data_IF_879517097104
#
_entry.id   IF_879517097104
#
_cell.length_a   1.000
_cell.length_b   1.000
_cell.length_c   1.000
_cell.angle_alpha   90.00
_cell.angle_beta   90.00
_cell.angle_gamma   90.00
#
_symmetry.space_group_name_H-M   'P 1'
#
loop_
_entity.id
_entity.type
_entity.pdbx_description
1 polymer ?
#
# COMPACT_ATOMS: atom_id res chain seq x y z
N UNK A 1 -19.23 2.11 1.98
CA UNK A 1 -20.66 1.87 0.94
C UNK A 1 -20.19 1.67 -0.61
N UNK A 2 -21.26 0.98 -1.37
CA UNK A 2 -20.63 0.80 -3.00
C UNK A 2 -20.41 1.82 -3.33
N UNK A 3 -19.31 2.12 -4.13
CA UNK A 3 -18.58 2.94 -4.92
C UNK A 3 -19.75 3.94 -5.80
N UNK A 4 -20.98 3.76 -5.75
CA UNK A 4 -21.97 4.18 -6.52
C UNK A 4 -22.40 5.06 -5.88
N UNK A 5 -23.05 4.92 -4.24
CA UNK A 5 -23.28 5.84 -3.20
C UNK A 5 -22.64 6.28 -2.63
N UNK A 6 -21.03 6.28 -2.85
CA UNK A 6 -20.41 7.38 -2.27
C UNK A 6 -20.46 8.46 -3.28
N UNK A 7 -20.45 8.38 -5.03
CA UNK A 7 -20.54 9.67 -5.91
C UNK A 7 -21.78 9.99 -5.92
N UNK A 8 -22.63 9.43 -5.42
CA UNK A 8 -24.49 10.17 -5.50
C UNK A 8 -24.56 11.21 -3.64
N UNK A 9 -23.79 10.58 -2.89
CA UNK A 9 -23.76 11.73 -1.75
C UNK A 9 -22.82 12.78 -2.01
N UNK A 10 -21.77 12.74 -2.54
CA UNK A 10 -20.47 13.62 -3.03
C UNK A 10 -21.41 14.48 -3.65
N UNK A 11 -22.73 14.27 -4.79
CA UNK A 11 -23.03 15.11 -5.72
C UNK A 11 -24.25 15.72 -5.34
N UNK A 12 -24.60 15.04 -4.29
CA UNK A 12 -25.70 16.10 -3.09
C UNK A 12 -25.20 17.12 -2.53
N UNK A 13 -23.97 16.66 -1.82
CA UNK A 13 -23.20 17.88 -1.01
C UNK A 13 -22.78 18.68 -1.52
N UNK A 14 -22.44 18.32 -2.85
CA UNK A 14 -21.22 19.59 -3.45
C UNK A 14 -22.73 20.50 -4.78
N UNK A 15 -23.63 19.77 -5.03
CA UNK A 15 -24.59 20.69 -5.84
C UNK A 15 -25.47 21.86 -4.29
N UNK A 16 -25.68 21.25 -3.45
CA UNK A 16 -26.04 22.36 -1.59
C UNK A 16 -25.12 23.37 -1.41
N UNK A 17 -23.71 22.78 -2.21
CA UNK A 17 -22.69 23.91 -1.89
C UNK A 17 -22.21 24.59 -2.61
N UNK A 18 -22.90 24.58 -4.03
CA UNK A 18 -22.30 25.20 -4.97
C UNK A 18 -21.84 26.22 -5.32
N UNK A 19 -22.90 27.22 -4.36
CA UNK A 19 -22.38 28.67 -4.31
C UNK A 19 -20.57 29.11 -3.26
N UNK A 20 -20.61 28.26 -2.06
CA UNK A 20 -19.24 28.33 -1.24
C UNK A 20 -18.30 27.60 -1.86
N UNK A 21 -18.45 27.28 -3.33
CA UNK A 21 -17.35 26.11 -3.92
C UNK A 21 -16.30 27.23 -4.86
N UNK A 22 -14.59 27.71 -4.82
CA UNK A 22 -14.11 28.62 -5.37
C UNK A 22 -13.80 27.82 -6.64
N UNK A 23 -13.68 26.81 -6.90
CA UNK A 23 -13.11 26.08 -8.16
C UNK A 23 -13.63 24.73 -8.34
N UNK A 24 -14.61 24.04 -7.89
CA UNK A 24 -15.32 22.83 -8.64
C UNK A 24 -16.44 22.79 -8.84
N UNK A 25 -16.69 24.19 -8.53
CA UNK A 25 -17.98 24.01 -9.51
C UNK A 25 -18.39 24.24 -11.05
N UNK A 26 -17.08 24.18 -11.89
CA UNK A 26 -16.86 23.88 -12.93
C UNK A 26 -16.36 22.43 -13.47
N UNK A 27 -15.73 21.92 -12.11
CA UNK A 27 -15.28 20.41 -12.57
C UNK A 27 -16.15 19.38 -12.12
N UNK A 28 -17.47 19.71 -11.62
CA UNK A 28 -18.36 19.22 -11.10
C UNK A 28 -19.30 18.37 -12.03
N UNK A 29 -19.35 19.42 -13.42
CA UNK A 29 -19.50 18.80 -14.18
C UNK A 29 -18.94 17.58 -15.35
N UNK A 30 -17.82 17.29 -15.18
CA UNK A 30 -17.18 16.16 -15.53
C UNK A 30 -17.14 15.28 -15.58
N UNK A 31 -17.07 14.52 -16.07
CA UNK A 31 -17.02 12.60 -15.89
C UNK A 31 -16.02 12.35 -15.31
N UNK A 32 -16.23 11.45 -14.35
CA UNK A 32 -15.30 10.89 -13.09
C UNK A 32 -14.69 11.76 -12.27
N UNK A 33 -14.85 12.95 -12.11
CA UNK A 33 -14.72 14.09 -11.04
C UNK A 33 -15.53 13.67 -9.33
N UNK A 34 -16.62 12.97 -9.10
CA UNK A 34 -17.07 12.41 -8.18
C UNK A 34 -16.60 11.26 -7.64
N UNK A 35 -16.00 10.47 -8.62
CA UNK A 35 -14.92 9.46 -8.07
C UNK A 35 -13.57 9.49 -7.84
N UNK A 36 -12.88 10.55 -8.69
CA UNK A 36 -11.58 11.10 -7.59
C UNK A 36 -11.58 11.77 -6.49
N UNK A 37 -13.06 12.65 -6.07
CA UNK A 37 -13.42 13.01 -5.45
C UNK A 37 -13.24 12.16 -4.22
N UNK A 38 -14.31 11.23 -4.41
CA UNK A 38 -14.27 9.76 -3.41
C UNK A 38 -12.66 9.18 -2.20
N UNK A 39 -12.10 8.90 -3.89
CA UNK A 39 -11.03 8.42 -3.64
C UNK A 39 -9.63 9.56 -2.68
N UNK A 40 -10.34 10.67 -3.21
CA UNK A 40 -9.12 11.84 -2.18
C UNK A 40 -9.50 11.94 -1.10
N UNK A 41 -11.12 11.90 -0.68
CA UNK A 41 -11.66 11.83 1.04
C UNK A 41 -11.13 10.73 1.54
N UNK A 42 -11.49 9.65 0.99
CA UNK A 42 -11.21 8.16 1.14
C UNK A 42 -9.60 8.39 2.19
N UNK A 43 -8.80 8.94 0.82
CA UNK A 43 -7.08 8.92 1.11
C UNK A 43 -6.98 9.98 2.43
N UNK A 44 -7.48 11.06 2.44
CA UNK A 44 -7.40 12.16 3.70
C UNK A 44 -7.79 11.32 5.02
N UNK A 45 -9.13 9.88 4.86
CA UNK A 45 -9.21 9.52 6.29
C UNK A 45 -8.25 8.42 6.39
N UNK A 46 -7.57 7.63 5.39
CA UNK A 46 -5.64 6.93 5.68
C UNK A 46 -5.26 7.60 6.33
N UNK A 47 -4.85 8.57 5.78
CA UNK A 47 -3.96 9.43 6.38
C UNK A 47 -4.59 10.43 7.61
N UNK A 48 -4.99 10.05 8.06
CA UNK A 48 -5.68 10.54 9.67
C UNK A 48 -5.65 12.35 9.58
N UNK A 49 -6.04 12.72 8.11
CA UNK A 49 -6.47 14.02 8.50
C UNK A 49 -7.88 14.71 8.33
N UNK A 50 -8.10 15.53 9.13
CA UNK A 50 -9.38 16.21 9.78
C UNK A 50 -9.90 17.44 8.98
N UNK A 51 -11.20 17.24 8.20
CA UNK A 51 -11.67 18.92 7.66
C UNK A 51 -11.02 20.08 7.96
N UNK A 52 -10.97 20.53 9.20
CA UNK A 52 -10.60 21.03 10.01
C UNK A 52 -8.83 21.46 9.88
N UNK A 53 -7.72 20.48 9.82
CA UNK A 53 -6.87 20.29 9.56
C UNK A 53 -6.46 21.23 8.07
N UNK A 54 -6.90 20.06 7.18
CA UNK A 54 -6.82 20.51 5.57
C UNK A 54 -7.52 22.36 5.59
N UNK A 55 -8.44 22.87 6.21
CA UNK A 55 -8.56 24.28 5.88
C UNK A 55 -7.88 24.83 6.64
N UNK A 56 -7.36 24.83 7.67
CA UNK A 56 -5.90 25.49 8.41
C UNK A 56 -5.25 25.69 7.38
N UNK A 57 -4.23 24.51 6.79
CA UNK A 57 -3.41 24.34 5.74
C UNK A 57 -3.42 25.32 4.63
N UNK A 58 -4.94 24.91 4.44
CA UNK A 58 -5.04 25.95 3.02
C UNK A 58 -5.15 27.33 3.96
N UNK A 59 -5.38 27.61 4.50
CA UNK A 59 -5.06 29.33 5.30
C UNK A 59 -4.16 29.49 5.59
N UNK A 60 -2.99 28.51 5.66
CA UNK A 60 -1.37 28.65 5.78
C UNK A 60 -0.39 29.18 4.61
N UNK A 61 -1.18 28.92 3.50
CA UNK A 61 -0.52 28.97 1.77
C UNK A 61 -0.44 30.28 1.94
N UNK A 62 0.77 30.89 0.94
CA UNK A 62 0.91 32.24 0.63
C UNK A 62 0.39 32.02 -0.85
N UNK A 63 0.02 33.73 -1.10
CA UNK A 63 -0.84 33.95 -2.40
C UNK A 63 0.05 34.43 -2.89
N UNK A 64 1.25 33.89 -3.44
CA UNK A 64 2.37 34.88 -3.82
C UNK A 64 2.47 34.66 -5.44
N UNK A 65 2.11 33.15 -5.93
CA UNK A 65 1.96 33.10 -7.28
C UNK A 65 0.49 32.05 -7.30
N UNK A 66 -0.02 31.97 -8.97
CA UNK A 66 -0.60 31.62 -9.50
C UNK A 66 -1.47 30.17 -8.80
N UNK A 67 -0.27 29.28 -8.93
CA UNK A 67 -0.08 28.07 -8.46
C UNK A 67 -0.89 28.02 -7.01
N UNK A 68 -0.36 28.25 -5.98
CA UNK A 68 -0.37 28.34 -4.59
C UNK A 68 -1.97 28.85 -4.25
N UNK A 69 -2.49 29.98 -4.64
CA UNK A 69 -3.92 30.35 -4.89
C UNK A 69 -4.46 29.71 -5.29
N UNK A 70 -3.99 28.93 -6.51
CA UNK A 70 -5.00 27.61 -6.73
C UNK A 70 -4.92 26.71 -6.06
N UNK A 71 -4.25 26.12 -5.44
CA UNK A 71 -3.99 24.96 -4.35
C UNK A 71 -4.98 25.33 -3.11
N UNK A 72 -4.60 26.85 -2.62
CA UNK A 72 -5.80 27.23 -1.91
C UNK A 72 -7.02 27.61 -2.05
N UNK A 73 -7.70 27.34 -3.41
CA UNK A 73 -8.87 27.24 -3.52
C UNK A 73 -9.13 26.12 -3.57
N UNK A 74 -8.45 25.27 -3.89
CA UNK A 74 -8.91 23.18 -4.17
C UNK A 74 -8.85 23.37 -2.59
N UNK A 75 -8.04 23.73 -1.41
CA UNK A 75 -8.14 22.62 0.10
C UNK A 75 -9.58 23.77 0.80
N UNK A 76 -9.50 24.94 0.03
CA UNK A 76 -10.98 25.38 0.75
C UNK A 76 -12.32 24.24 0.36
N UNK A 77 -12.12 24.28 -1.55
CA UNK A 77 -13.40 23.50 -1.74
C UNK A 77 -13.34 21.69 -0.98
N UNK A 78 -11.80 21.18 -0.93
CA UNK A 78 -11.93 20.08 -0.13
C UNK A 78 -12.49 20.14 1.27
N UNK A 79 -11.71 21.17 1.59
CA UNK A 79 -12.17 20.92 3.29
C UNK A 79 -13.84 20.92 3.51
N UNK A 80 -14.71 21.88 3.09
CA UNK A 80 -16.07 21.93 2.58
C UNK A 80 -16.94 21.01 2.54
N UNK A 81 -16.24 20.36 1.12
CA UNK A 81 -16.97 18.93 0.76
C UNK A 81 -16.73 17.87 1.95
N UNK A 82 -15.21 17.95 2.52
CA UNK A 82 -15.00 16.51 3.62
C UNK A 82 -15.58 16.76 5.05
N UNK A 83 -15.67 17.95 5.27
CA UNK A 83 -16.44 18.20 6.17
C UNK A 83 -18.16 17.72 6.57
N UNK A 84 -18.74 18.45 5.31
CA UNK A 84 -20.14 17.64 5.39
C UNK A 84 -20.46 16.65 4.41
N UNK A 85 -19.43 15.58 4.38
CA UNK A 85 -18.96 14.60 4.15
C UNK A 85 -19.11 13.34 5.16
N UNK A 86 -18.14 14.14 6.43
CA UNK A 86 -18.26 13.44 7.36
C UNK A 86 -19.53 13.44 8.16
N UNK A 87 -19.82 14.75 8.27
CA UNK A 87 -21.17 14.84 9.22
C UNK A 87 -22.56 14.18 8.47
N UNK A 88 -22.79 13.68 7.20
CA UNK A 88 -23.58 13.10 5.99
C UNK A 88 -23.49 11.51 6.88
N UNK A 89 -22.46 11.25 7.23
CA UNK A 89 -22.20 10.05 7.28
C UNK A 89 -22.03 9.45 9.02
N UNK A 90 -21.88 10.63 10.01
CA UNK A 90 -21.99 10.64 11.29
C UNK A 90 -23.17 9.92 11.97
N UNK A 91 -23.41 8.85 12.68
CA UNK A 91 -24.05 8.07 13.12
C UNK A 91 -24.71 6.95 12.22
N UNK A 92 -24.73 7.09 10.69
CA UNK A 92 -25.48 6.65 10.01
C UNK A 92 -25.29 5.12 8.92
N UNK A 93 -23.67 5.60 9.23
CA UNK A 93 -22.65 4.97 7.93
C UNK A 93 -21.38 4.48 8.95
N UNK A 94 -20.78 3.11 8.54
CA UNK A 94 -19.51 2.89 9.60
C UNK A 94 -18.76 2.72 7.71
N UNK A 95 -17.69 3.07 7.49
CA UNK A 95 -16.64 2.98 6.29
C UNK A 95 -15.81 2.09 6.58
N UNK A 96 -15.37 1.24 5.73
CA UNK A 96 -14.34 0.52 5.70
C UNK A 96 -13.08 1.11 6.07
N UNK A 97 -12.83 2.18 6.03
CA UNK A 97 -11.68 3.45 6.61
C UNK A 97 -12.15 3.23 8.30
N UNK A 98 -12.84 3.31 8.47
CA UNK A 98 -13.30 3.60 9.87
C UNK A 98 -13.13 2.32 10.68
N UNK A 99 -13.17 1.45 9.95
CA UNK A 99 -13.09 0.09 11.25
C UNK A 99 -11.58 -0.03 12.16
N UNK A 100 -10.75 0.78 11.48
CA UNK A 100 -9.01 0.39 12.27
C UNK A 100 -8.76 1.44 12.95
N UNK A 101 -9.91 2.31 12.72
CA UNK A 101 -10.11 3.72 13.73
C UNK A 101 -10.93 3.51 14.82
N UNK A 102 -12.33 2.68 14.95
CA UNK A 102 -12.89 2.05 15.64
C UNK A 102 -12.26 0.96 16.61
N UNK A 103 -11.42 0.34 15.74
CA UNK A 103 -10.90 -0.63 16.76
C UNK A 103 -9.41 -0.15 17.31
N UNK A 104 -8.91 0.59 16.96
CA UNK A 104 -8.19 1.57 18.04
C UNK A 104 -8.73 2.12 19.08
N UNK A 105 -9.90 2.79 19.10
CA UNK A 105 -10.42 3.32 20.37
C UNK A 105 -11.08 2.18 21.20
N UNK A 106 -11.32 0.63 21.12
CA UNK A 106 -11.81 0.14 21.46
C UNK A 106 -10.77 -1.33 21.94
N UNK A 107 -9.80 -1.00 21.40
CA UNK A 107 -8.65 -1.95 22.17
C UNK A 107 -8.45 -1.75 23.39
N UNK A 108 -8.74 -0.80 24.17
CA UNK A 108 -8.26 -0.77 25.21
C UNK A 108 -9.41 -1.43 26.75
N UNK A 109 -10.14 -1.78 25.87
CA UNK A 109 -11.65 -2.05 26.54
C UNK A 109 -11.14 -4.23 26.15
N UNK A 110 -10.34 -4.43 25.23
CA UNK A 110 -10.14 -5.97 25.13
C UNK A 110 -9.17 -6.24 25.89
N UNK A 111 -9.41 -7.10 27.20
CA UNK A 111 -8.71 -7.61 28.17
C UNK A 111 -7.88 -8.98 27.56
N UNK A 112 -8.47 -8.88 26.55
CA UNK A 112 -7.56 -10.55 25.89
C UNK A 112 -5.81 -10.08 25.06
N UNK A 113 -6.00 -8.59 24.76
CA UNK A 113 -5.00 -8.06 24.17
C UNK A 113 -3.73 -8.11 25.04
N UNK A 114 -4.07 -8.25 26.75
CA UNK A 114 -2.73 -7.62 27.50
C UNK A 114 -2.12 -9.45 28.04
N UNK A 115 -2.49 -10.29 27.58
CA UNK A 115 -1.88 -11.10 27.51
C UNK A 115 -1.46 -11.99 25.88
N UNK A 116 -1.61 -11.00 25.03
CA UNK A 116 -1.36 -11.55 23.86
C UNK A 116 -0.35 -11.04 23.45
N UNK A 117 0.31 -12.02 22.08
CA UNK A 117 2.22 -12.34 21.31
C UNK A 117 1.56 -11.66 20.29
N UNK A 118 1.54 -10.34 19.69
CA UNK A 118 0.92 -10.42 17.99
C UNK A 118 2.48 -10.25 17.39
N UNK A 119 2.20 -10.74 15.80
CA UNK A 119 3.42 -10.98 15.20
C UNK A 119 2.87 -10.25 13.92
N UNK A 120 3.94 -8.95 13.20
CA UNK A 120 3.34 -8.76 12.29
C UNK A 120 4.74 -8.77 10.97
N UNK A 121 3.74 -8.85 9.81
CA UNK A 121 5.19 -9.53 9.17
C UNK A 121 4.33 -8.96 7.41
N UNK A 122 5.17 -8.52 6.62
CA UNK A 122 5.01 -8.57 5.21
C UNK A 122 4.38 -6.98 4.44
N UNK A 123 5.04 -5.98 5.64
CA UNK A 123 4.55 -4.52 5.58
C UNK A 123 5.46 -3.92 4.59
N UNK A 124 5.97 -3.19 4.00
CA UNK A 124 7.01 -2.41 3.44
C UNK A 124 7.04 -0.41 4.22
N UNK A 125 5.74 -0.43 4.31
CA UNK A 125 5.35 1.20 4.49
C UNK A 125 3.94 0.79 4.99
N UNK A 126 3.65 1.64 5.98
CA UNK A 126 2.29 1.74 6.86
C UNK A 126 1.38 2.75 6.70
N UNK A 127 0.43 2.80 6.59
CA UNK A 127 -0.44 4.43 6.74
C UNK A 127 -0.49 4.75 8.29
N UNK A 128 -0.81 6.08 8.31
CA UNK A 128 -0.28 6.50 9.76
C UNK A 128 -2.05 5.72 11.11
N UNK A 129 -3.37 5.84 9.94
CA UNK A 129 -3.70 4.82 10.84
C UNK A 129 -3.44 3.62 10.97
N UNK A 130 -2.98 2.95 10.10
CA UNK A 130 -2.09 1.20 10.62
C UNK A 130 -1.02 1.50 11.70
N UNK A 131 -0.07 2.76 11.97
CA UNK A 131 0.88 3.09 12.46
C UNK A 131 0.11 3.01 13.95
N UNK A 132 -0.62 3.50 14.14
CA UNK A 132 -1.26 4.15 15.02
C UNK A 132 -2.20 2.68 15.54
N UNK A 133 -2.74 1.88 14.47
CA UNK A 133 -3.10 0.84 15.14
C UNK A 133 -1.91 0.04 16.05
N UNK A 134 -0.52 -0.38 15.56
CA UNK A 134 0.49 -0.78 15.92
C UNK A 134 0.72 0.05 16.96
N UNK A 135 0.85 1.01 17.16
CA UNK A 135 0.82 1.76 18.05
C UNK A 135 0.25 1.82 19.86
N UNK A 136 -1.25 1.57 19.53
CA UNK A 136 -1.83 1.08 20.68
C UNK A 136 -1.70 -0.91 20.86
N UNK A 137 -1.35 -1.40 19.83
CA UNK A 137 -0.87 -2.90 20.06
C UNK A 137 0.41 -3.04 21.10
N UNK A 138 1.26 -2.10 20.85
CA UNK A 138 2.99 -2.22 20.94
C UNK A 138 2.75 -1.58 22.55
N UNK A 139 1.26 -0.75 22.85
CA UNK A 139 1.33 -0.32 24.75
C UNK A 139 0.80 -1.36 25.43
N UNK A 140 -0.12 -1.96 24.52
CA UNK A 140 -1.61 -2.63 25.99
C UNK A 140 -0.64 -4.39 25.50
N UNK A 141 -0.45 -4.99 23.85
CA UNK A 141 -0.24 -6.36 24.24
C UNK A 141 1.09 -6.91 25.12
N UNK A 142 1.46 -7.97 25.55
CA UNK A 142 2.36 -8.40 26.15
C UNK A 142 3.32 -8.31 24.92
N UNK A 143 3.65 -8.89 24.24
CA UNK A 143 4.77 -8.74 23.05
C UNK A 143 4.32 -8.36 21.78
N UNK A 144 4.87 -7.13 21.19
CA UNK A 144 4.69 -7.23 19.30
C UNK A 144 5.77 -7.09 19.24
N UNK A 145 5.82 -8.42 17.78
CA UNK A 145 6.82 -8.22 17.41
C UNK A 145 6.58 -8.18 15.51
N UNK A 146 7.55 -7.10 15.29
CA UNK A 146 7.19 -6.69 13.87
C UNK A 146 8.40 -7.25 12.63
N UNK A 147 8.28 -7.27 11.78
CA UNK A 147 9.12 -8.10 10.90
C UNK A 147 9.37 -6.92 9.79
N UNK A 148 10.49 -6.34 9.05
CA UNK A 148 10.83 -5.79 8.52
C UNK A 148 11.69 -6.41 7.48
N UNK A 149 11.60 -5.84 6.28
CA UNK A 149 12.77 -6.28 4.66
C UNK A 149 13.99 -5.73 5.20
N UNK A 150 14.64 -5.32 5.73
CA UNK A 150 15.92 -4.32 5.51
C UNK A 150 16.99 -5.21 5.60
N UNK A 151 17.78 -5.20 4.72
CA UNK A 151 19.55 -5.13 4.82
C UNK A 151 20.96 -5.59 5.87
N UNK A 152 20.07 -3.97 7.07
CA UNK A 152 21.13 -3.83 8.13
C UNK A 152 19.94 -3.21 9.38
N UNK A 153 20.03 -2.91 10.22
CA UNK A 153 19.55 -1.74 11.30
C UNK A 153 20.34 -0.31 10.92
N UNK A 154 19.15 0.36 10.44
CA UNK A 154 18.97 1.80 10.68
C UNK A 154 18.43 2.68 11.58
N UNK A 155 19.28 3.71 11.38
CA UNK A 155 19.48 5.02 12.68
C UNK A 155 19.28 6.27 11.90
N UNK A 156 19.44 6.01 10.81
CA UNK A 156 18.79 7.21 10.06
C UNK A 156 18.23 6.74 8.82
N UNK A 157 17.59 7.60 8.05
CA UNK A 157 17.02 7.28 6.63
C UNK A 157 17.84 6.73 5.54
N UNK A 158 17.68 5.81 4.80
CA UNK A 158 19.06 5.66 3.29
C UNK A 158 18.40 6.79 2.93
N UNK A 159 19.49 6.60 2.13
CA UNK A 159 19.38 7.45 0.33
C UNK A 159 18.28 7.49 -0.39
N UNK A 160 17.30 8.27 -1.65
CA UNK A 160 16.53 8.48 -1.71
C UNK A 160 16.64 7.15 -2.69
N UNK A 161 17.72 6.57 -2.84
CA UNK A 161 17.51 5.28 -4.02
C UNK A 161 17.55 3.67 -3.86
N UNK A 162 17.77 4.36 -2.56
CA UNK A 162 18.07 3.11 -1.71
C UNK A 162 16.72 1.65 -1.98
N UNK A 163 16.92 0.60 -2.21
CA UNK A 163 15.75 -0.47 -2.36
C UNK A 163 14.99 -0.42 -0.93
N UNK A 164 15.57 -0.75 0.22
CA UNK A 164 15.03 -0.37 0.99
C UNK A 164 14.74 0.85 1.66
N UNK A 165 14.55 1.98 1.13
CA UNK A 165 14.12 3.16 1.95
C UNK A 165 12.60 2.84 2.65
N UNK A 166 12.01 2.45 2.36
CA UNK A 166 10.57 2.47 3.13
C UNK A 166 10.49 1.16 3.95
N UNK A 167 11.44 0.05 4.24
CA UNK A 167 11.22 -0.79 5.18
C UNK A 167 12.05 0.24 6.68
N UNK A 168 12.75 0.77 5.94
CA UNK A 168 13.65 1.55 6.79
C UNK A 168 13.09 2.95 7.47
N UNK A 169 11.80 3.41 7.03
CA UNK A 169 11.30 4.65 6.93
C UNK A 169 10.21 4.25 7.79
N UNK A 170 9.34 2.50 7.67
CA UNK A 170 8.89 2.32 8.77
C UNK A 170 9.80 1.72 10.03
N UNK A 171 10.73 1.30 9.60
CA UNK A 171 11.20 0.67 11.02
C UNK A 171 11.42 2.38 11.87
N UNK A 172 12.35 2.98 11.40
CA UNK A 172 12.48 4.30 12.52
C UNK A 172 11.10 4.88 12.77
N UNK A 173 10.17 4.72 11.55
CA UNK A 173 8.96 5.65 12.60
C UNK A 173 8.52 4.87 13.59
N UNK A 174 8.51 3.16 13.84
CA UNK A 174 8.43 2.50 15.07
C UNK A 174 8.67 2.99 15.98
N UNK A 175 10.42 2.60 15.71
CA UNK A 175 11.17 3.17 17.04
C UNK A 175 10.94 4.34 17.56
N UNK A 176 10.68 5.42 16.83
CA UNK A 176 10.86 6.72 17.46
C UNK A 176 9.10 6.57 18.27
N UNK A 177 8.14 5.95 17.91
CA UNK A 177 6.82 6.02 18.64
C UNK A 177 7.25 5.20 19.76
N UNK A 178 7.47 4.14 19.56
CA UNK A 178 7.52 3.09 21.10
C UNK A 178 8.73 3.35 22.12
N UNK A 179 9.98 4.61 21.71
CA UNK A 179 10.78 5.58 22.70
C UNK A 179 9.70 6.85 22.76
N UNK A 180 8.71 7.19 22.31
CA UNK A 180 7.99 8.45 22.88
C UNK A 180 7.23 8.14 23.68
N UNK A 181 6.79 6.83 23.83
CA UNK A 181 5.37 5.99 24.83
C UNK A 181 6.30 5.12 25.43
N UNK A 182 7.75 4.75 26.10
CA UNK A 182 8.33 4.69 27.14
C UNK A 182 8.24 2.96 27.05
N UNK A 183 7.99 2.63 25.81
CA UNK A 183 7.85 0.96 25.64
C UNK A 183 9.42 0.51 25.31
N UNK A 184 9.32 -0.83 26.26
CA UNK A 184 10.60 -1.02 26.35
C UNK A 184 11.16 -2.21 24.75
N UNK A 185 11.85 -2.07 23.97
CA UNK A 185 12.57 -2.25 22.18
C UNK A 185 13.50 -3.49 23.12
N UNK A 186 13.34 -4.94 22.39
CA UNK A 186 14.26 -6.00 22.61
C UNK A 186 15.47 -5.63 21.63
N UNK A 187 15.92 -6.19 21.77
CA UNK A 187 17.51 -6.17 20.69
C UNK A 187 17.43 -6.96 19.51
N UNK A 188 17.29 -5.78 18.67
CA UNK A 188 16.90 -5.94 17.26
C UNK A 188 17.78 -7.02 16.60
N UNK A 189 17.01 -8.26 15.91
CA UNK A 189 17.24 -9.19 15.29
C UNK A 189 17.35 -9.09 13.75
N UNK A 190 18.86 -9.21 13.27
CA UNK A 190 18.66 -9.06 11.37
C UNK A 190 19.39 -10.36 10.93
N UNK A 191 18.27 -10.68 11.08
CA UNK A 191 18.35 -12.62 9.85
C UNK A 191 19.09 -11.68 8.47
N UNK A 192 20.58 -12.54 8.54
CA UNK A 192 21.27 -12.46 7.39
C UNK A 192 21.46 -13.82 6.59
N UNK A 193 20.24 -14.88 7.16
CA UNK A 193 20.51 -16.36 6.75
C UNK A 193 19.58 -16.53 5.30
N UNK A 194 20.15 -16.46 4.19
CA UNK A 194 19.18 -16.76 2.96
C UNK A 194 18.15 -17.61 3.08
N UNK A 195 16.84 -17.82 3.72
CA UNK A 195 16.54 -19.72 3.48
C UNK A 195 15.89 -19.93 1.95
N UNK A 196 15.83 -19.01 0.86
CA UNK A 196 14.89 -19.22 -0.42
C UNK A 196 15.93 -19.16 -1.35
N UNK A 197 16.19 -18.58 -1.50
CA UNK A 197 17.57 -19.00 -3.11
C UNK A 197 18.18 -20.16 -2.67
N UNK A 198 17.97 -21.43 -3.20
CA UNK A 198 18.96 -22.56 -3.66
C UNK A 198 19.95 -22.16 -4.25
N UNK A 199 19.87 -21.63 -5.74
CA UNK A 199 21.01 -21.53 -6.41
C UNK A 199 21.95 -20.17 -6.27
N UNK A 200 23.45 -20.80 -6.50
CA UNK A 200 24.15 -20.02 -6.21
C UNK A 200 24.05 -18.64 -6.70
N UNK A 201 23.21 -18.36 -8.21
CA UNK A 201 22.97 -17.10 -9.39
C UNK A 201 21.71 -16.67 -8.44
N UNK A 202 20.56 -17.14 -8.40
CA UNK A 202 19.98 -16.55 -7.02
C UNK A 202 20.29 -16.07 -5.80
N UNK A 203 20.77 -16.33 -5.22
CA UNK A 203 21.42 -15.84 -3.68
C UNK A 203 22.36 -14.73 -4.08
N UNK A 204 23.21 -14.76 -5.33
CA UNK A 204 24.04 -13.49 -5.80
C UNK A 204 23.02 -12.17 -5.90
N UNK A 205 22.31 -12.50 -6.86
CA UNK A 205 20.87 -11.90 -7.01
C UNK A 205 20.10 -11.05 -6.22
N UNK A 206 19.94 -11.79 -5.12
CA UNK A 206 18.91 -11.07 -4.00
C UNK A 206 20.29 -10.69 -2.81
N UNK A 207 21.69 -10.97 -2.59
CA UNK A 207 22.66 -10.11 -1.81
C UNK A 207 23.12 -8.55 -2.70
N UNK A 208 23.22 -8.83 -3.45
CA UNK A 208 23.84 -7.23 -4.72
C UNK A 208 23.26 -6.99 -5.17
N UNK A 209 21.25 -6.98 -5.02
CA UNK A 209 20.18 -6.17 -5.82
C UNK A 209 20.36 -5.04 -5.40
N UNK A 210 20.52 -3.97 -6.45
CA UNK A 210 20.37 -2.30 -6.12
C UNK A 210 22.13 -2.03 -5.45
N UNK A 211 23.02 -2.93 -5.68
CA UNK A 211 24.46 -2.05 -5.43
C UNK A 211 25.42 -1.78 -5.82
N UNK A 212 25.98 -0.62 -6.01
CA UNK A 212 26.74 -0.24 -7.09
C UNK A 212 28.47 -0.70 -6.95
N UNK A 213 28.98 -0.93 -7.45
CA UNK A 213 29.31 -1.38 -8.38
C UNK A 213 28.48 -2.72 -8.32
N UNK A 214 28.26 -3.32 -9.78
CA UNK A 214 26.85 -4.41 -9.98
C UNK A 214 28.34 -5.34 -9.79
N UNK A 215 27.71 -6.48 -8.84
CA UNK A 215 28.37 -7.59 -8.62
C UNK A 215 27.80 -8.70 -9.91
N UNK A 216 28.74 -9.57 -10.59
CA UNK A 216 28.26 -10.77 -11.66
C UNK A 216 28.49 -12.07 -10.58
N UNK A 217 27.73 -13.00 -11.54
CA UNK A 217 28.01 -14.04 -10.79
C UNK A 217 28.11 -15.16 -12.50
N UNK A 218 29.29 -15.77 -11.94
CA UNK A 218 29.64 -16.51 -13.30
C UNK A 218 28.84 -17.58 -13.35
N UNK A 219 27.89 -17.81 -12.38
CA UNK A 219 26.85 -19.27 -12.91
C UNK A 219 25.44 -18.58 -13.25
N UNK A 220 24.45 -19.10 -14.03
CA UNK A 220 23.15 -18.71 -14.15
C UNK A 220 22.33 -19.75 -13.62
N UNK A 221 22.25 -20.42 -13.17
CA UNK A 221 21.44 -21.30 -12.73
C UNK A 221 20.46 -21.17 -11.88
N UNK A 222 19.32 -21.30 -12.40
CA UNK A 222 17.54 -20.91 -11.77
C UNK A 222 17.43 -19.36 -12.37
N UNK A 223 17.99 -18.78 -12.92
CA UNK A 223 17.84 -17.23 -13.52
C UNK A 223 17.70 -17.43 -15.32
N UNK A 224 16.58 -17.46 -15.92
CA UNK A 224 16.87 -17.27 -17.59
C UNK A 224 16.06 -16.17 -17.72
N UNK A 225 16.42 -15.28 -18.62
CA UNK A 225 16.11 -14.26 -19.47
C UNK A 225 15.63 -14.76 -20.99
N UNK A 226 14.31 -13.97 -21.43
CA UNK A 226 13.93 -14.69 -22.73
C UNK A 226 13.04 -13.49 -23.25
N UNK A 227 13.27 -13.47 -24.55
CA UNK A 227 12.37 -12.53 -25.23
C UNK A 227 11.49 -12.95 -25.91
N UNK A 228 10.61 -12.41 -26.11
CA UNK A 228 9.50 -12.36 -26.93
C UNK A 228 8.73 -11.50 -28.25
N UNK A 229 8.68 -11.81 -29.32
CA UNK A 229 7.57 -10.50 -30.20
C UNK A 229 6.70 -9.60 -29.89
N UNK A 230 6.07 -10.23 -28.71
CA UNK A 230 4.62 -9.91 -28.31
C UNK A 230 4.19 -9.88 -27.30
N UNK A 231 3.20 -9.58 -26.37
CA UNK A 231 2.61 -10.17 -25.27
C UNK A 231 2.03 -11.83 -25.25
N UNK A 232 1.58 -11.68 -26.50
CA UNK A 232 0.81 -13.01 -25.98
C UNK A 232 2.30 -14.53 -26.20
N UNK A 233 2.79 -13.31 -27.29
CA UNK A 233 4.19 -14.73 -27.31
C UNK A 233 4.63 -15.10 -25.61
N UNK A 234 5.27 -13.78 -25.00
CA UNK A 234 5.33 -14.40 -23.80
C UNK A 234 4.93 -14.99 -22.84
N UNK A 235 2.80 -14.63 -23.03
CA UNK A 235 2.29 -15.56 -22.23
C UNK A 235 2.28 -17.41 -22.34
N UNK A 236 2.38 -17.49 -24.13
CA UNK A 236 2.53 -19.00 -24.18
C UNK A 236 3.57 -19.23 -24.14
N UNK A 237 5.08 -18.76 -24.12
CA UNK A 237 6.15 -19.47 -23.84
C UNK A 237 6.23 -19.35 -22.16
N UNK A 238 5.77 -18.63 -21.34
CA UNK A 238 5.77 -18.92 -20.07
C UNK A 238 4.56 -19.45 -19.71
N UNK A 239 3.60 -19.94 -20.05
CA UNK A 239 2.77 -21.25 -20.11
C UNK A 239 3.65 -22.48 -20.33
N UNK A 240 4.07 -22.87 -21.56
CA UNK A 240 5.04 -23.91 -21.94
C UNK A 240 5.94 -24.21 -20.64
N UNK A 241 6.80 -23.05 -20.08
CA UNK A 241 7.69 -23.27 -19.63
C UNK A 241 6.93 -24.00 -17.46
N UNK A 242 5.84 -23.20 -17.47
CA UNK A 242 4.80 -24.03 -16.46
C UNK A 242 4.60 -24.87 -16.49
N UNK A 243 4.29 -25.87 -17.98
CA UNK A 243 4.07 -27.01 -18.46
C UNK A 243 5.03 -28.25 -18.17
N UNK A 244 6.21 -27.32 -18.80
CA UNK A 244 7.77 -28.14 -18.44
C UNK A 244 7.78 -28.30 -16.91
N UNK A 245 7.81 -27.79 -16.31
CA UNK A 245 8.32 -27.72 -14.77
C UNK A 245 7.52 -28.87 -13.82
N UNK A 246 5.98 -28.59 -14.29
CA UNK A 246 4.46 -29.47 -13.84
C UNK A 246 5.23 -31.34 -14.56
N UNK A 247 5.28 -31.33 -15.76
CA UNK A 247 5.41 -32.71 -16.65
C UNK A 247 6.91 -33.15 -16.16
N UNK A 248 7.88 -32.73 -16.48
CA UNK A 248 9.50 -32.94 -16.42
C UNK A 248 9.90 -32.79 -15.44
N UNK A 249 10.08 -31.81 -14.78
CA UNK A 249 10.16 -31.27 -13.25
C UNK A 249 9.76 -31.94 -12.24
N UNK A 250 8.26 -32.67 -12.38
CA UNK A 250 7.28 -33.12 -11.24
C UNK A 250 6.76 -31.79 -10.52
N UNK A 251 7.49 -30.58 -10.35
CA UNK A 251 6.74 -29.39 -9.82
C UNK A 251 5.55 -28.83 -9.41
N UNK A 252 4.52 -28.71 -8.35
CA UNK A 252 3.42 -28.42 -8.41
C UNK A 252 2.68 -27.34 -9.10
N UNK A 253 1.73 -26.64 -9.19
CA UNK A 253 1.45 -25.24 -10.15
C UNK A 253 1.28 -24.32 -8.74
N UNK A 254 1.17 -24.99 -7.58
CA UNK A 254 1.10 -24.08 -6.26
C UNK A 254 2.52 -23.48 -5.74
N UNK A 255 3.33 -23.88 -6.67
CA UNK A 255 4.70 -24.18 -6.51
C UNK A 255 5.83 -22.52 -6.99
N UNK A 256 4.97 -22.67 -8.18
CA UNK A 256 4.95 -21.34 -9.32
C UNK A 256 3.87 -20.23 -9.35
N UNK A 257 4.65 -19.16 -9.34
CA UNK A 257 3.85 -18.16 -9.53
C UNK A 257 4.34 -16.77 -10.57
N UNK A 258 3.98 -16.86 -11.43
CA UNK A 258 3.76 -15.69 -12.41
C UNK A 258 3.62 -14.03 -11.88
N UNK A 259 4.85 -13.02 -11.88
CA UNK A 259 3.93 -11.96 -11.68
C UNK A 259 4.12 -10.55 -13.01
N UNK A 260 2.98 -9.85 -13.17
CA UNK A 260 2.93 -9.46 -13.89
C UNK A 260 2.81 -7.86 -13.37
N UNK A 261 3.29 -6.75 -13.58
CA UNK A 261 3.71 -5.45 -13.16
C UNK A 261 2.13 -4.61 -13.26
N UNK A 262 1.47 -5.13 -14.80
CA UNK A 262 0.08 -4.54 -14.89
C UNK A 262 -1.08 -5.89 -15.42
N UNK A 263 -1.57 -5.88 -14.53
CA UNK A 263 -2.48 -7.42 -14.89
C UNK A 263 -3.11 -6.04 -16.01
N UNK A 264 -3.61 -5.29 -16.41
CA UNK A 264 -5.26 -5.03 -17.18
C UNK A 264 -4.58 -5.66 -18.84
N UNK A 265 -3.36 -5.52 -18.49
CA UNK A 265 -2.54 -5.47 -20.19
C UNK A 265 -2.47 -7.17 -20.10
N UNK A 266 -3.02 -7.94 -19.38
CA UNK A 266 -2.37 -9.55 -19.39
C UNK A 266 -3.02 -10.32 -19.33
N UNK A 267 -3.89 -9.56 -18.60
CA UNK A 267 -5.56 -10.22 -18.45
C UNK A 267 -6.32 -11.24 -19.23
N UNK A 268 -6.43 -11.01 -20.11
CA UNK A 268 -7.70 -11.78 -21.57
C UNK A 268 -6.39 -12.26 -21.80
N UNK A 269 -5.31 -11.82 -22.02
CA UNK A 269 -4.25 -13.33 -22.55
C UNK A 269 -4.28 -14.64 -21.86
N UNK A 270 -3.70 -14.01 -20.76
CA UNK A 270 -3.35 -15.21 -19.49
C UNK A 270 -4.48 -15.48 -19.75
N UNK A 271 -5.86 -15.29 -19.40
CA UNK A 271 -6.79 -16.04 -18.92
C UNK A 271 -7.25 -16.97 -20.25
N UNK A 272 -7.30 -16.43 -21.83
CA UNK A 272 -7.37 -17.09 -22.91
C UNK A 272 -6.79 -18.16 -22.89
N UNK A 273 -5.13 -18.09 -22.96
CA UNK A 273 -3.52 -19.21 -23.03
C UNK A 273 -4.27 -20.14 -22.04
N UNK A 274 -4.33 -20.18 -21.08
CA UNK A 274 -4.69 -20.67 -19.72
C UNK A 274 -5.77 -21.40 -19.64
N UNK A 275 -6.83 -21.20 -20.33
CA UNK A 275 -8.07 -22.03 -20.22
C UNK A 275 -7.91 -23.14 -21.82
N UNK A 276 -7.04 -22.35 -22.82
CA UNK A 276 -7.09 -23.38 -23.69
C UNK A 276 -6.03 -24.59 -23.05
N UNK A 277 -5.25 -24.47 -22.16
CA UNK A 277 -3.95 -25.81 -22.17
C UNK A 277 -4.81 -26.58 -20.81
N UNK A 278 -6.23 -26.22 -20.43
CA UNK A 278 -7.35 -27.21 -19.51
C UNK A 278 -6.67 -26.61 -17.78
N UNK A 279 -5.97 -25.38 -17.92
CA UNK A 279 -5.32 -25.11 -16.72
C UNK A 279 -6.18 -24.31 -15.51
N UNK A 280 -6.24 -24.76 -14.13
CA UNK A 280 -7.18 -24.19 -12.94
C UNK A 280 -5.75 -23.37 -12.51
N UNK A 281 -6.12 -21.90 -12.45
CA UNK A 281 -5.52 -20.70 -12.26
C UNK A 281 -6.27 -19.83 -11.22
N UNK A 282 -5.52 -18.95 -10.18
CA UNK A 282 -5.79 -17.88 -9.34
C UNK A 282 -5.22 -16.53 -9.81
N UNK A 283 -6.35 -15.35 -10.47
CA UNK A 283 -5.69 -14.18 -10.50
C UNK A 283 -5.50 -13.97 -8.86
N UNK A 284 -5.03 -13.16 -8.75
CA UNK A 284 -4.36 -12.36 -7.25
C UNK A 284 -4.01 -11.15 -7.88
N UNK A 285 -4.97 -9.74 -7.35
CA UNK A 285 -4.42 -8.34 -7.95
C UNK A 285 -4.08 -8.38 -6.74
N UNK A 286 -2.69 -7.97 -6.38
CA UNK A 286 -1.97 -7.74 -5.05
C UNK A 286 -2.37 -5.83 -5.22
N UNK A 287 -2.52 -5.56 -4.28
CA UNK A 287 -2.78 -3.90 -4.32
C UNK A 287 -1.55 -3.85 -4.45
N UNK A 288 -1.37 -2.64 -5.35
CA UNK A 288 0.03 -1.67 -4.91
C UNK A 288 0.50 -1.38 -3.70
#
# INVERSE_FOLDING_TARGET
MNTAGISMLLRKIVENRKNELHLFRKAAQQSGFYDLLGDTLIEFKRYCLEPEEIALRGQQIKTDDADQQLLKDKLHDLSLIYQSFSQALEGTYIDSEDYLYLMVERMNDAEFLKQAEVWIDGFQTMTPQELLAVEQLMGLCKQVTIVLGTDQIYDRLPDEFSVFRHPAHLFLQLKERAELNGQTIEPIVLQRTLVRPESKALKNLTMHFGQFPVQTSAQTDGVRLTEAANRREEVEQTARAIIECARVHHDRYRQMTVLVRNLADYRDLIETILQIIGFHFSLIKSAP
#
